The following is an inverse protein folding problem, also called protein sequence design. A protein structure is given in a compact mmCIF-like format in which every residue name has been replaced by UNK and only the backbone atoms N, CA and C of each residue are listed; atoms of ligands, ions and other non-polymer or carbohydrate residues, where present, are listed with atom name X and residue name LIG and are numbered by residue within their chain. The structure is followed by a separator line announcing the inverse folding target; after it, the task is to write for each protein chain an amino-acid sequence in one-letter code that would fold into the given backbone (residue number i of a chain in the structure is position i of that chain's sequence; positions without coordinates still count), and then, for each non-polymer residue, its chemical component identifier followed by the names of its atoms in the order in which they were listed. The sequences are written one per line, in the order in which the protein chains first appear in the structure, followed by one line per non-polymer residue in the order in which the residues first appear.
data_IF_043716800422
#
_entry.id   IF_043716800422
#
_cell.length_a   1.000
_cell.length_b   1.000
_cell.length_c   1.000
_cell.angle_alpha   90.00
_cell.angle_beta   90.00
_cell.angle_gamma   90.00
#
_symmetry.space_group_name_H-M   'P 1'
#
loop_
_entity.id
_entity.type
_entity.pdbx_description
1 polymer ?
#
# COMPACT_ATOMS: atom_id res chain seq x y z
N UNK A 1 14.27 -47.25 9.68
CA UNK A 1 13.74 -47.05 8.76
C UNK A 1 12.26 -46.38 8.58
N UNK A 2 11.65 -46.51 10.03
CA UNK A 2 10.09 -46.69 10.02
C UNK A 2 10.07 -44.89 10.88
N UNK A 3 10.85 -44.84 11.56
CA UNK A 3 11.02 -43.73 12.57
C UNK A 3 11.53 -42.19 11.29
N UNK A 4 12.31 -42.27 10.39
CA UNK A 4 12.61 -41.56 9.10
C UNK A 4 11.24 -41.03 8.41
N UNK A 5 10.02 -42.46 8.26
CA UNK A 5 9.24 -42.08 6.97
C UNK A 5 8.04 -41.28 8.08
N UNK A 6 8.29 -41.49 9.76
CA UNK A 6 7.18 -41.14 10.58
C UNK A 6 7.24 -39.67 10.35
N UNK A 7 8.69 -39.38 10.66
CA UNK A 7 9.30 -38.01 10.83
C UNK A 7 8.63 -36.83 9.52
N UNK A 8 9.29 -37.37 8.42
CA UNK A 8 9.18 -37.07 6.98
C UNK A 8 7.22 -36.26 7.18
N UNK A 9 6.74 -38.03 7.46
CA UNK A 9 5.00 -37.45 7.31
C UNK A 9 4.09 -36.31 8.59
N UNK A 10 4.82 -36.09 9.49
CA UNK A 10 4.89 -35.36 10.33
C UNK A 10 5.12 -34.05 9.84
N UNK A 11 6.50 -33.90 9.44
CA UNK A 11 6.64 -32.61 8.47
C UNK A 11 5.74 -31.96 7.64
N UNK A 12 5.62 -33.05 6.69
CA UNK A 12 4.41 -33.04 5.31
C UNK A 12 3.22 -32.13 6.16
N UNK A 13 2.61 -33.01 7.03
CA UNK A 13 1.15 -32.37 7.65
C UNK A 13 1.16 -30.71 8.59
N UNK A 14 2.61 -30.81 9.12
CA UNK A 14 2.96 -29.43 9.74
C UNK A 14 2.84 -28.81 8.43
N UNK A 15 3.71 -28.82 7.25
CA UNK A 15 3.10 -27.67 6.21
C UNK A 15 2.05 -27.63 5.39
N UNK A 16 1.42 -28.90 5.60
CA UNK A 16 -0.33 -28.58 4.68
C UNK A 16 -0.97 -27.79 6.12
N UNK A 17 -0.73 -27.71 7.18
CA UNK A 17 -1.66 -27.49 8.54
C UNK A 17 -0.84 -25.61 8.48
N UNK A 18 0.04 -25.43 7.82
CA UNK A 18 0.80 -23.83 7.98
C UNK A 18 0.38 -23.18 7.18
N UNK A 19 0.15 -23.74 5.50
CA UNK A 19 -0.70 -23.57 3.84
C UNK A 19 -2.29 -23.20 4.09
N UNK A 20 -2.78 -24.02 4.96
CA UNK A 20 -4.52 -24.15 5.30
C UNK A 20 -4.71 -22.93 5.84
N UNK A 21 -3.32 -22.66 7.27
CA UNK A 21 -3.54 -21.22 8.02
C UNK A 21 -3.49 -19.91 7.48
N UNK A 22 -2.51 -19.93 6.44
CA UNK A 22 -2.13 -18.88 5.76
C UNK A 22 -3.24 -18.35 4.78
N UNK A 23 -3.93 -19.24 4.27
CA UNK A 23 -4.71 -19.26 3.43
C UNK A 23 -6.32 -19.23 3.81
N UNK A 24 -6.70 -19.14 4.94
CA UNK A 24 -7.97 -18.74 6.00
C UNK A 24 -7.41 -17.22 6.10
N UNK A 25 -6.09 -17.15 6.47
CA UNK A 25 -6.36 -15.45 7.14
C UNK A 25 -5.81 -14.65 5.82
N UNK A 26 -5.66 -14.86 4.59
CA UNK A 26 -5.77 -14.00 3.39
C UNK A 26 -7.16 -14.48 2.93
N UNK A 27 -7.90 -15.01 3.05
CA UNK A 27 -9.27 -14.48 2.89
C UNK A 27 -9.82 -14.37 3.70
N UNK A 28 -9.06 -13.90 5.40
CA UNK A 28 -10.37 -13.18 5.92
C UNK A 28 -9.64 -11.81 6.04
N UNK A 29 -8.53 -11.43 5.36
CA UNK A 29 -7.61 -9.86 4.84
C UNK A 29 -8.46 -9.64 4.15
N UNK A 30 -9.04 -10.15 2.61
CA UNK A 30 -9.35 -10.06 1.84
C UNK A 30 -10.92 -9.64 1.89
N UNK A 31 -11.88 -10.06 2.90
CA UNK A 31 -13.49 -10.07 3.04
C UNK A 31 -13.22 -8.52 3.73
N UNK A 32 -12.11 -8.66 4.88
CA UNK A 32 -11.60 -7.25 5.63
C UNK A 32 -11.63 -6.02 4.49
N UNK A 33 -11.04 -6.44 3.72
CA UNK A 33 -10.82 -5.09 2.36
C UNK A 33 -12.18 -4.68 1.70
N UNK A 34 -12.51 -5.62 1.12
CA UNK A 34 -13.88 -5.59 0.35
C UNK A 34 -14.70 -4.85 1.34
N UNK A 35 -15.05 -5.22 2.66
CA UNK A 35 -15.91 -4.41 3.52
C UNK A 35 -15.70 -3.51 3.71
N UNK A 36 -14.52 -2.73 4.14
CA UNK A 36 -13.81 -1.21 4.12
C UNK A 36 -14.10 -0.43 2.69
N UNK A 37 -13.82 -1.13 1.56
CA UNK A 37 -13.83 -0.52 0.32
C UNK A 37 -15.73 -0.62 0.34
N UNK A 38 -16.63 -1.49 0.22
CA UNK A 38 -17.68 -0.98 0.04
C UNK A 38 -18.37 -0.26 0.88
N UNK A 39 -18.28 -0.21 2.01
CA UNK A 39 -18.32 0.59 3.34
C UNK A 39 -18.06 1.63 2.85
N UNK A 40 -17.39 2.36 2.59
CA UNK A 40 -16.70 3.32 2.16
C UNK A 40 -15.80 4.07 3.80
N UNK A 41 -15.66 3.09 4.69
CA UNK A 41 -14.61 3.55 5.78
C UNK A 41 -13.41 3.91 5.98
N UNK A 42 -13.05 3.88 4.65
CA UNK A 42 -11.24 4.99 4.43
C UNK A 42 -11.62 5.36 2.71
N UNK A 43 -12.06 6.53 3.17
CA UNK A 43 -12.49 7.37 1.48
C UNK A 43 -11.66 7.73 0.65
N UNK A 44 -11.62 7.54 -0.66
CA UNK A 44 -10.62 8.10 -1.49
C UNK A 44 -10.63 9.00 -2.54
N UNK A 45 -11.70 10.07 -2.26
CA UNK A 45 -11.94 11.16 -2.59
C UNK A 45 -10.99 12.01 -3.21
N UNK A 46 -10.54 12.31 -2.82
CA UNK A 46 -9.09 13.17 -3.17
C UNK A 46 -8.15 12.49 -4.77
N UNK A 47 -8.04 10.94 -4.61
CA UNK A 47 -7.64 10.02 -5.42
C UNK A 47 -8.86 9.95 -6.90
N UNK A 48 -9.58 10.40 -6.31
CA UNK A 48 -11.29 10.25 -7.44
C UNK A 48 -11.47 11.05 -8.22
N UNK A 49 -11.09 12.81 -8.06
CA UNK A 49 -11.60 13.66 -8.74
C UNK A 49 -10.36 13.72 -10.33
N UNK A 50 -11.44 14.44 -10.90
CA UNK A 50 -11.23 14.13 -12.48
C UNK A 50 -9.66 14.34 -12.77
N UNK A 51 -8.94 15.68 -12.02
CA UNK A 51 -8.24 16.12 -12.51
C UNK A 51 -6.78 15.20 -11.44
N UNK A 52 -6.96 14.54 -10.96
CA UNK A 52 -6.29 13.30 -10.17
C UNK A 52 -6.23 12.12 -11.01
N UNK A 53 -7.72 11.57 -11.56
CA UNK A 53 -7.54 10.12 -12.37
C UNK A 53 -6.33 9.86 -13.01
N UNK A 54 -5.76 10.66 -14.04
CA UNK A 54 -4.12 10.62 -14.87
C UNK A 54 -3.64 10.51 -14.31
N UNK A 55 -3.06 10.77 -13.03
CA UNK A 55 -2.13 10.87 -12.15
C UNK A 55 -2.00 8.61 -11.29
N UNK A 56 -3.04 8.29 -11.61
CA UNK A 56 -3.36 6.86 -10.99
C UNK A 56 -2.90 5.74 -12.17
N UNK A 57 -2.04 5.10 -11.83
CA UNK A 57 -1.53 3.60 -12.41
C UNK A 57 -2.84 2.44 -13.09
N UNK A 58 -3.25 2.50 -11.27
CA UNK A 58 -4.22 1.90 -11.58
C UNK A 58 -5.58 2.44 -10.96
N UNK A 59 -6.93 2.12 -11.67
CA UNK A 59 -8.19 2.71 -11.55
C UNK A 59 -9.13 2.22 -9.86
N UNK A 60 -8.48 0.91 -9.57
CA UNK A 60 -8.79 0.63 -8.79
C UNK A 60 -7.98 0.48 -7.52
N UNK A 61 -6.65 1.48 -7.33
CA UNK A 61 -5.70 1.56 -6.68
C UNK A 61 -5.67 3.14 -6.05
N UNK A 62 -6.35 3.36 -5.14
CA UNK A 62 -6.19 4.81 -4.47
C UNK A 62 -5.72 5.46 -3.44
N UNK A 63 -5.14 6.16 -2.94
CA UNK A 63 -4.23 6.48 -1.27
C UNK A 63 -5.80 6.52 -1.00
N UNK A 64 -5.80 6.11 0.35
CA UNK A 64 -6.59 6.39 1.52
C UNK A 64 -6.53 7.94 1.91
N UNK A 65 -7.70 8.83 1.88
CA UNK A 65 -7.49 10.54 2.13
C UNK A 65 -6.99 10.74 3.79
N UNK A 66 -7.06 9.91 4.82
CA UNK A 66 -6.65 10.10 5.98
C UNK A 66 -4.75 9.83 6.03
N UNK A 67 -4.47 9.16 5.00
CA UNK A 67 -3.07 8.43 4.94
C UNK A 67 -2.25 9.30 3.67
N UNK A 68 -2.72 9.84 2.99
CA UNK A 68 -1.96 9.83 1.83
C UNK A 68 -1.40 10.90 2.01
N UNK A 69 -0.50 10.81 1.24
CA UNK A 69 1.06 11.53 1.32
C UNK A 69 0.65 13.38 0.17
N UNK A 70 0.64 14.61 0.90
CA UNK A 70 0.51 15.55 0.58
C UNK A 70 1.49 16.73 -0.01
N UNK A 71 1.64 16.86 -0.97
CA UNK A 71 2.87 17.77 -1.74
C UNK A 71 2.51 19.48 -1.38
N UNK A 72 3.22 19.47 -0.76
CA UNK A 72 3.46 21.20 -0.34
C UNK A 72 4.28 22.04 -0.91
N UNK A 73 5.48 21.67 -1.40
CA UNK A 73 6.17 22.50 -2.24
C UNK A 73 5.67 22.42 -3.44
N UNK A 74 5.60 23.86 -3.81
CA UNK A 74 4.86 24.12 -5.28
C UNK A 74 6.39 24.56 -6.06
N UNK A 75 6.48 24.13 -7.69
CA UNK A 75 7.21 24.37 -8.22
C UNK A 75 7.12 24.74 -9.38
N UNK A 76 5.47 25.08 -9.58
CA UNK A 76 4.92 25.62 -10.39
C UNK A 76 3.08 25.76 -10.52
N UNK A 77 2.87 26.43 -11.18
CA UNK A 77 1.42 26.59 -10.55
C UNK A 77 0.26 25.84 -10.75
N UNK A 78 0.99 24.94 -12.00
CA UNK A 78 -0.10 23.60 -12.02
C UNK A 78 0.49 22.56 -11.12
N UNK A 79 1.05 22.90 -9.76
CA UNK A 79 1.56 21.65 -9.02
C UNK A 79 0.08 21.46 -7.89
N UNK A 80 -0.10 20.21 -8.12
CA UNK A 80 -1.39 20.19 -6.67
C UNK A 80 -0.29 19.21 -5.84
N UNK A 81 -1.59 19.06 -4.69
CA UNK A 81 -0.78 18.67 -3.40
C UNK A 81 -0.95 16.91 -3.88
N UNK A 82 -1.68 16.46 -4.51
CA UNK A 82 -1.87 15.26 -4.93
C UNK A 82 -0.62 14.40 -5.56
N UNK A 83 -0.18 12.56 -4.87
CA UNK A 83 0.58 11.86 -5.67
C UNK A 83 -0.34 10.28 -4.99
N UNK A 84 -0.25 9.51 -5.58
CA UNK A 84 -0.75 8.61 -5.39
C UNK A 84 0.21 7.75 -4.29
N UNK A 85 0.10 8.02 -2.93
CA UNK A 85 1.43 8.18 -2.36
C UNK A 85 0.43 7.70 -0.62
N UNK A 86 0.35 6.83 0.43
CA UNK A 86 0.39 6.44 1.55
C UNK A 86 1.82 6.27 2.58
N UNK A 87 1.40 7.19 4.04
CA UNK A 87 2.24 7.16 4.68
C UNK A 87 1.72 5.90 5.56
N UNK A 88 2.56 4.75 5.37
CA UNK A 88 2.22 3.43 6.40
C UNK A 88 3.25 3.82 8.03
N UNK A 89 2.28 3.70 9.22
CA UNK A 89 3.27 3.73 10.35
C UNK A 89 4.29 2.56 10.58
N UNK A 90 5.20 2.91 11.27
CA UNK A 90 6.17 2.23 12.05
C UNK A 90 6.08 1.47 13.37
N UNK A 91 6.79 0.87 14.02
CA UNK A 91 6.97 1.07 15.43
C UNK A 91 6.62 1.92 16.34
N UNK A 92 7.02 2.50 15.65
CA UNK A 92 7.40 4.12 16.91
C UNK A 92 7.43 5.57 15.93
N UNK A 93 6.99 5.74 14.69
CA UNK A 93 6.50 6.77 14.03
C UNK A 93 6.08 6.30 13.06
N UNK A 94 4.60 7.48 13.14
CA UNK A 94 3.55 7.70 12.67
C UNK A 94 3.51 7.47 11.00
N UNK A 95 4.69 8.24 10.91
CA UNK A 95 5.24 8.52 9.02
C UNK A 95 6.55 7.61 8.32
N UNK A 96 6.83 6.56 8.90
CA UNK A 96 8.26 5.68 8.84
C UNK A 96 8.18 4.98 7.45
N UNK A 97 6.89 4.92 6.36
CA UNK A 97 7.29 4.83 5.50
C UNK A 97 6.50 5.29 4.80
N UNK A 98 6.78 5.35 2.76
CA UNK A 98 5.73 5.33 2.37
C UNK A 98 6.00 4.66 1.21
N UNK A 99 4.06 4.30 1.13
CA UNK A 99 4.10 3.34 -0.14
C UNK A 99 3.50 4.48 -0.95
N UNK A 100 4.34 4.13 -2.26
CA UNK A 100 3.60 4.55 -3.40
C UNK A 100 3.74 3.73 -4.36
N UNK A 101 3.10 4.13 -6.27
CA UNK A 101 3.15 3.84 -6.88
C UNK A 101 4.45 3.90 -7.84
N UNK A 102 4.75 2.82 -8.74
CA UNK A 102 6.34 3.71 -9.80
C UNK A 102 5.32 4.43 -10.29
N UNK A 103 6.21 5.68 -10.31
CA UNK A 103 5.74 6.72 -10.92
C UNK A 103 5.58 6.54 -12.59
N UNK A 104 4.65 7.45 -12.86
CA UNK A 104 4.32 7.59 -14.28
C UNK A 104 5.24 8.37 -14.98
N UNK A 105 5.17 8.79 -16.48
CA UNK A 105 5.85 9.75 -17.24
C UNK A 105 5.17 11.15 -16.77
N UNK A 106 4.11 11.35 -16.41
CA UNK A 106 3.44 12.74 -15.87
C UNK A 106 3.38 12.71 -14.56
N UNK A 107 3.81 12.29 -13.30
CA UNK A 107 3.76 12.26 -12.23
C UNK A 107 5.50 11.68 -11.86
N UNK A 108 6.51 12.01 -12.20
CA UNK A 108 7.77 11.89 -12.07
C UNK A 108 8.45 13.24 -11.46
N UNK A 109 7.91 14.20 -11.79
CA UNK A 109 8.25 15.58 -10.99
C UNK A 109 7.29 15.09 -9.57
N UNK A 110 6.10 15.32 -9.04
CA UNK A 110 5.35 14.82 -8.17
C UNK A 110 6.31 13.83 -7.43
N UNK A 111 6.76 12.89 -7.70
CA UNK A 111 7.72 11.67 -7.10
C UNK A 111 8.98 12.22 -6.24
N UNK A 112 9.71 13.22 -7.31
CA UNK A 112 11.06 13.91 -7.01
C UNK A 112 10.35 15.09 -5.60
N UNK A 113 9.44 15.81 -5.78
CA UNK A 113 8.67 16.32 -4.91
C UNK A 113 8.31 16.05 -3.53
N UNK A 114 7.97 14.88 -3.59
CA UNK A 114 7.97 13.98 -2.36
C UNK A 114 8.58 13.57 -1.66
N UNK A 115 10.02 13.18 -2.32
CA UNK A 115 11.11 12.82 -1.92
C UNK A 115 12.41 13.76 -1.38
N UNK A 116 12.41 14.30 -2.13
CA UNK A 116 12.75 16.12 -1.41
C UNK A 116 11.57 16.86 -0.47
N UNK A 117 10.94 16.81 -0.29
CA UNK A 117 9.59 17.81 0.84
C UNK A 117 9.98 16.66 1.87
N UNK A 118 9.90 15.58 2.03
CA UNK A 118 9.93 14.59 3.00
C UNK A 118 11.19 13.98 3.70
N UNK A 119 12.66 14.92 2.82
CA UNK A 119 14.01 14.45 3.09
C UNK A 119 14.22 12.59 3.35
N UNK A 120 13.34 12.14 2.23
CA UNK A 120 13.17 10.45 2.29
C UNK A 120 14.92 10.06 2.05
N UNK A 121 15.67 9.46 2.56
CA UNK A 121 16.79 9.02 2.24
C UNK A 121 16.66 7.38 3.51
N UNK A 122 17.19 6.13 2.53
CA UNK A 122 17.55 5.08 2.71
C UNK A 122 18.52 4.91 3.04
N UNK A 123 19.46 4.40 4.38
CA UNK A 123 20.91 4.29 4.24
C UNK A 123 20.92 2.53 4.54
#
# INVERSE_FOLDING_TARGET
RLLRKLLFCLKVKAQDAKIKKKSKALIRLRRLSTKYRTEKIYPTSVGEREENVKKNRYKDILPFDHSRVKLLLQTSNQDTDYINANFIKGVDEAEAYIATQGPLANTVVDFWRMIWEYNVSVG
#
